data_IF_256949396905
#
_entry.id   IF_256949396905
#
_cell.length_a   1.000
_cell.length_b   1.000
_cell.length_c   1.000
_cell.angle_alpha   90.00
_cell.angle_beta   90.00
_cell.angle_gamma   90.00
#
_symmetry.space_group_name_H-M   'P 1'
#
loop_
_entity.id
_entity.type
_entity.pdbx_description
1 polymer ?
#
# COMPACT_ATOMS: atom_id res chain seq x y z
N UNK A 1 19.61 0.74 12.68
CA UNK A 1 18.94 2.06 12.81
C UNK A 1 17.68 2.00 12.07
N UNK A 2 18.15 1.48 10.41
CA UNK A 2 16.73 1.09 9.43
C UNK A 2 15.68 -0.09 10.26
N UNK A 3 16.63 -1.28 10.62
CA UNK A 3 15.53 -2.38 10.98
C UNK A 3 15.28 -1.79 12.63
N UNK A 4 15.66 -1.16 13.34
CA UNK A 4 14.88 -0.90 14.30
C UNK A 4 13.64 -0.05 14.32
N UNK A 5 13.50 1.04 12.84
CA UNK A 5 12.26 1.83 12.58
C UNK A 5 11.22 1.13 11.86
N UNK A 6 11.75 -0.08 11.16
CA UNK A 6 11.04 -0.44 9.95
C UNK A 6 9.49 -0.82 10.15
N UNK A 7 9.20 -1.28 11.67
CA UNK A 7 7.30 -1.51 11.60
C UNK A 7 6.73 -0.09 12.23
N UNK A 8 7.64 1.01 12.14
CA UNK A 8 6.69 2.23 12.31
C UNK A 8 6.37 2.92 10.82
N UNK A 9 7.49 2.76 10.37
CA UNK A 9 7.79 3.18 8.64
C UNK A 9 6.80 2.97 7.95
N UNK A 10 6.89 1.17 8.01
CA UNK A 10 5.48 0.03 7.38
C UNK A 10 4.48 0.68 7.55
N UNK A 11 3.89 0.82 9.33
CA UNK A 11 2.62 1.20 9.94
C UNK A 11 2.39 2.66 8.92
N UNK A 12 2.97 3.65 9.70
CA UNK A 12 2.92 4.75 8.85
C UNK A 12 2.56 4.88 7.44
N UNK A 13 3.10 4.29 6.32
CA UNK A 13 2.92 3.76 5.15
C UNK A 13 1.69 3.30 5.10
N UNK A 14 1.24 2.50 5.61
CA UNK A 14 -0.08 1.69 5.45
C UNK A 14 -1.38 2.84 5.70
N UNK A 15 -0.75 3.32 6.93
CA UNK A 15 -1.90 4.16 7.38
C UNK A 15 -2.11 5.60 6.72
N UNK A 16 -1.16 5.88 6.00
CA UNK A 16 -1.25 6.71 5.12
C UNK A 16 -1.84 6.58 3.39
N UNK A 17 -1.59 5.13 3.26
CA UNK A 17 -2.29 5.11 2.06
C UNK A 17 -3.71 4.32 2.32
N UNK A 18 -4.44 4.14 3.76
CA UNK A 18 -5.69 4.46 3.81
C UNK A 18 -6.15 5.25 3.90
N UNK A 19 -5.70 6.15 4.40
CA UNK A 19 -6.44 7.51 4.39
C UNK A 19 -6.54 8.33 3.09
N UNK A 20 -5.31 8.09 2.05
CA UNK A 20 -5.45 8.47 0.85
C UNK A 20 -6.30 7.58 0.04
N UNK A 21 -6.98 6.43 0.09
CA UNK A 21 -7.28 5.59 -0.60
C UNK A 21 -9.36 6.29 -0.22
N UNK A 22 -9.63 6.00 1.01
CA UNK A 22 -10.76 6.64 1.71
C UNK A 22 -10.92 8.22 1.32
N UNK A 23 -10.09 8.90 1.32
CA UNK A 23 -10.04 10.41 1.12
C UNK A 23 -10.78 10.15 -0.24
N UNK A 24 -10.00 9.51 -1.92
CA UNK A 24 -10.20 9.81 -3.17
C UNK A 24 -11.64 9.09 -3.20
N UNK A 25 -12.01 8.48 -3.17
CA UNK A 25 -13.53 7.86 -2.89
C UNK A 25 -14.31 8.98 -1.86
N UNK A 26 -14.34 9.22 -0.98
CA UNK A 26 -15.06 10.19 -0.11
C UNK A 26 -15.51 11.32 -1.38
N UNK A 27 -14.60 12.03 -1.86
CA UNK A 27 -14.54 12.89 -2.67
C UNK A 27 -15.65 13.02 -4.04
N UNK A 28 -15.31 11.56 -4.25
CA UNK A 28 -16.39 11.17 -5.19
C UNK A 28 -17.94 10.84 -5.06
N UNK A 29 -17.80 10.19 -3.89
CA UNK A 29 -19.31 9.97 -3.40
C UNK A 29 -19.96 11.20 -2.41
N UNK A 30 -19.48 12.40 -2.10
CA UNK A 30 -19.60 13.60 -2.03
C UNK A 30 -20.18 14.45 -3.34
N UNK A 31 -21.47 15.08 -2.83
CA UNK A 31 -21.84 15.68 -4.29
C UNK A 31 -22.40 15.29 -5.37
N UNK A 32 -22.87 14.00 -4.93
CA UNK A 32 -22.97 13.11 -6.29
C UNK A 32 -22.29 12.59 -7.42
N UNK A 33 -20.89 12.97 -7.57
CA UNK A 33 -19.90 12.39 -8.05
C UNK A 33 -19.72 11.76 -8.51
N UNK A 34 -20.26 10.57 -8.27
CA UNK A 34 -20.19 9.07 -9.22
C UNK A 34 -21.38 9.23 -10.08
N UNK A 35 -22.50 10.08 -9.69
CA UNK A 35 -23.81 10.25 -11.01
C UNK A 35 -22.95 11.20 -11.87
N UNK A 36 -22.54 11.93 -11.91
CA UNK A 36 -21.71 13.21 -12.48
C UNK A 36 -20.91 12.03 -13.50
N UNK A 37 -20.01 11.01 -12.96
CA UNK A 37 -19.19 10.65 -13.51
C UNK A 37 -19.78 9.68 -14.59
N UNK A 38 -20.79 8.66 -14.11
CA UNK A 38 -20.98 7.48 -14.79
C UNK A 38 -21.70 8.22 -16.74
N UNK A 39 -22.45 9.73 -16.56
CA UNK A 39 -22.65 10.61 -17.61
C UNK A 39 -21.64 10.35 -18.89
N UNK A 40 -20.32 10.32 -18.24
CA UNK A 40 -19.06 10.67 -18.99
C UNK A 40 -18.69 8.95 -19.36
N UNK A 41 -18.64 9.40 -21.13
CA UNK A 41 -17.78 7.94 -22.11
C UNK A 41 -16.81 7.50 -21.50
N UNK A 42 -16.40 7.22 -19.92
CA UNK A 42 -14.81 6.60 -19.49
C UNK A 42 -15.05 5.34 -19.11
N UNK A 43 -14.62 4.56 -19.12
CA UNK A 43 -14.88 3.57 -18.76
C UNK A 43 -14.21 3.45 -17.29
N UNK A 44 -15.25 3.05 -16.40
CA UNK A 44 -14.69 3.10 -14.75
C UNK A 44 -13.10 2.49 -14.32
N UNK A 45 -13.01 1.31 -14.67
CA UNK A 45 -11.90 0.51 -14.76
C UNK A 45 -10.74 1.36 -14.53
N UNK A 46 -10.61 2.66 -16.03
CA UNK A 46 -9.20 3.60 -16.15
C UNK A 46 -9.33 4.40 -14.63
N UNK A 47 -10.82 4.77 -14.61
CA UNK A 47 -10.67 5.78 -12.96
C UNK A 47 -10.14 5.39 -11.99
N UNK A 48 -9.96 3.93 -11.89
CA UNK A 48 -9.75 2.97 -10.71
C UNK A 48 -8.40 3.11 -10.72
N UNK A 49 -7.61 2.72 -12.41
CA UNK A 49 -6.18 2.76 -12.62
C UNK A 49 -5.66 3.99 -12.18
N UNK A 50 -6.25 4.92 -12.51
CA UNK A 50 -6.33 5.93 -12.03
C UNK A 50 -5.59 6.42 -10.91
N UNK A 51 -6.99 6.50 -9.82
CA UNK A 51 -6.70 6.49 -8.77
C UNK A 51 -5.18 5.32 -8.06
N UNK A 52 -5.02 4.38 -8.60
CA UNK A 52 -4.48 3.38 -8.17
C UNK A 52 -2.70 4.02 -8.08
N UNK A 53 -2.63 4.73 -9.41
CA UNK A 53 -1.57 5.22 -9.72
C UNK A 53 -1.16 6.51 -9.03
N UNK A 54 -2.21 7.44 -8.89
CA UNK A 54 -1.73 8.39 -7.87
C UNK A 54 -1.11 7.80 -6.59
N UNK A 55 -2.15 6.92 -5.93
CA UNK A 55 -1.57 6.37 -4.83
C UNK A 55 -0.46 5.89 -4.84
N UNK A 56 -0.29 5.36 -5.89
CA UNK A 56 1.25 4.51 -5.86
C UNK A 56 2.23 5.49 -5.95
N UNK A 57 1.89 6.60 -6.74
CA UNK A 57 3.10 7.75 -6.74
C UNK A 57 3.35 8.51 -5.76
N UNK A 58 2.48 8.67 -4.64
CA UNK A 58 2.29 9.19 -3.33
C UNK A 58 3.00 8.07 -1.97
N UNK A 59 2.77 6.75 -2.48
CA UNK A 59 3.28 6.06 -1.54
C UNK A 59 4.88 5.92 -1.78
N UNK A 60 4.67 6.17 -3.13
CA UNK A 60 7.20 5.83 -3.60
C UNK A 60 7.27 7.14 -3.12
N UNK A 61 6.83 8.69 -3.21
CA UNK A 61 7.90 9.88 -2.60
C UNK A 61 7.61 9.30 -1.06
N UNK A 62 6.55 9.29 -0.37
CA UNK A 62 6.31 9.18 1.26
C UNK A 62 7.39 8.40 1.61
N UNK A 63 7.86 7.03 1.20
CA UNK A 63 9.13 6.29 0.72
C UNK A 63 10.05 6.43 0.77
N UNK A 64 10.76 7.93 0.10
CA UNK A 64 11.78 7.83 -0.96
C UNK A 64 12.01 9.10 0.65
N UNK A 65 11.10 10.30 0.67
CA UNK A 65 11.31 11.67 1.95
C UNK A 65 11.45 10.66 3.09
N UNK A 66 11.15 9.04 3.94
CA UNK A 66 11.35 8.83 4.81
C UNK A 66 12.90 8.41 5.05
N UNK A 67 13.52 7.59 3.98
CA UNK A 67 14.21 7.19 3.67
C UNK A 67 15.47 8.00 3.77
N UNK A 68 15.22 9.05 2.83
CA UNK A 68 16.05 10.32 3.12
C UNK A 68 16.44 10.86 4.31
N UNK A 69 15.14 10.85 4.68
CA UNK A 69 15.51 11.59 6.24
C UNK A 69 16.08 10.79 7.47
N UNK A 70 15.73 9.34 7.34
CA UNK A 70 16.81 8.54 7.95
C UNK A 70 18.17 8.47 8.12
N UNK A 71 18.65 8.69 6.72
CA UNK A 71 19.99 8.60 6.26
C UNK A 71 20.21 10.23 6.79
N UNK A 72 19.95 11.46 6.45
CA UNK A 72 19.84 12.17 7.32
C UNK A 72 20.71 12.65 8.73
N UNK A 73 19.42 12.32 9.27
CA UNK A 73 19.33 11.86 11.21
C UNK A 73 20.29 10.87 11.39
N UNK A 74 20.69 9.94 10.21
CA UNK A 74 22.25 9.08 10.77
C UNK A 74 23.09 9.49 9.96
N UNK A 75 23.27 10.15 9.54
CA UNK A 75 24.75 11.25 9.37
C UNK A 75 24.96 12.33 10.30
N UNK A 76 23.82 12.55 10.68
CA UNK A 76 24.41 13.69 11.16
C UNK A 76 24.70 13.21 12.55
N UNK A 77 24.08 12.00 13.19
CA UNK A 77 24.69 11.19 14.59
C UNK A 77 25.95 10.10 14.50
N UNK A 78 25.80 10.02 13.21
CA UNK A 78 27.12 8.66 13.21
C UNK A 78 27.78 9.03 11.88
N UNK A 79 28.55 10.28 12.21
CA UNK A 79 29.37 10.92 11.01
C UNK A 79 30.03 9.70 10.16
N UNK A 80 31.03 8.81 11.03
CA UNK A 80 31.76 7.54 10.68
C UNK A 80 31.12 6.21 9.81
N UNK A 81 29.93 6.40 9.59
CA UNK A 81 29.19 5.35 9.20
C UNK A 81 28.91 5.67 7.48
N UNK A 82 29.21 4.53 7.25
CA UNK A 82 29.23 4.57 5.26
C UNK A 82 28.04 3.65 4.82
N UNK A 83 27.33 4.79 4.17
CA UNK A 83 25.99 4.46 3.44
C UNK A 83 26.22 3.71 2.38
N UNK A 84 25.83 2.46 2.11
CA UNK A 84 25.14 1.84 0.47
C UNK A 84 24.33 2.53 0.09
N UNK A 85 24.01 3.54 -0.78
CA UNK A 85 23.07 3.74 -1.77
C UNK A 85 22.46 3.04 -2.44
N UNK A 86 23.32 1.87 -2.45
CA UNK A 86 22.69 0.79 -3.91
C UNK A 86 21.37 0.01 -2.07
N UNK A 87 22.21 -0.21 -1.48
CA UNK A 87 21.38 -1.07 -0.39
C UNK A 87 19.97 -0.31 -0.08
N UNK A 88 20.11 1.15 -0.09
CA UNK A 88 19.12 2.20 0.66
C UNK A 88 18.03 1.94 -0.38
N UNK A 89 18.58 1.83 -1.86
CA UNK A 89 17.65 1.90 -2.99
C UNK A 89 16.85 0.58 -3.30
N UNK A 90 17.61 -0.52 -3.04
CA UNK A 90 17.03 -1.98 -2.97
C UNK A 90 15.74 -1.90 -1.88
N UNK A 91 16.39 -1.71 -0.52
CA UNK A 91 15.40 -1.53 0.54
C UNK A 91 13.87 -0.50 -0.06
N UNK A 92 13.94 0.72 -0.48
CA UNK A 92 12.90 1.60 -0.41
C UNK A 92 12.40 0.69 -1.86
N UNK A 93 13.20 0.28 -2.89
CA UNK A 93 11.96 -0.44 -3.98
C UNK A 93 11.67 -1.72 -3.58
N UNK A 94 12.01 -2.29 -2.84
CA UNK A 94 11.22 -3.51 -1.81
C UNK A 94 9.87 -3.15 -1.13
N UNK A 95 10.45 -2.12 -0.25
CA UNK A 95 8.90 -1.65 0.35
C UNK A 95 8.30 -0.91 -0.40
N UNK A 96 8.29 -0.34 -1.52
CA UNK A 96 7.07 -0.26 -1.96
C UNK A 96 6.69 -0.67 -2.93
N UNK A 97 7.08 -2.27 -3.53
CA UNK A 97 6.42 -3.33 -4.22
C UNK A 97 5.30 -4.00 -3.29
N UNK A 98 6.06 -4.06 -1.99
CA UNK A 98 5.12 -5.53 -1.35
C UNK A 98 4.05 -4.10 -0.51
N UNK A 99 4.06 -2.68 -0.26
CA UNK A 99 3.07 -1.95 -0.06
C UNK A 99 2.17 -2.14 -0.85
N UNK A 100 2.21 -2.36 -2.09
CA UNK A 100 1.37 -2.33 -3.41
C UNK A 100 0.08 -3.04 -3.46
N UNK A 101 -0.14 -3.85 -2.85
CA UNK A 101 -1.14 -4.93 -2.65
C UNK A 101 -1.96 -4.07 -2.02
N UNK A 102 -1.57 -3.98 -0.64
CA UNK A 102 -2.19 -3.40 0.45
C UNK A 102 -2.76 -2.08 0.00
N UNK A 103 -2.30 -1.19 -0.59
CA UNK A 103 -3.13 0.14 -1.19
C UNK A 103 -3.89 -0.64 -2.11
N UNK A 104 -3.55 -1.37 -2.87
CA UNK A 104 -4.90 -2.13 -4.04
C UNK A 104 -6.23 -2.47 -3.48
N UNK A 105 -5.87 -3.52 -2.40
CA UNK A 105 -6.53 -3.80 -1.70
C UNK A 105 -7.58 -2.90 -0.95
N UNK A 106 -6.70 -1.81 -0.22
CA UNK A 106 -7.81 -0.68 0.66
C UNK A 106 -8.38 0.37 -0.48
N UNK A 107 -8.10 0.50 -2.30
CA UNK A 107 -8.95 1.31 -2.73
C UNK A 107 -9.99 0.02 -3.36
N UNK A 108 -10.07 -1.41 -3.20
CA UNK A 108 -11.20 -1.87 -3.20
C UNK A 108 -12.07 -2.12 -2.32
N UNK A 109 -11.41 -1.99 -1.18
CA UNK A 109 -12.46 -1.52 0.24
C UNK A 109 -13.03 0.13 0.39
N UNK A 110 -12.19 0.61 -0.21
CA UNK A 110 -12.92 2.05 -0.20
C UNK A 110 -14.17 2.18 -0.97
N UNK A 111 -13.92 1.80 -2.35
CA UNK A 111 -14.92 1.44 -3.63
C UNK A 111 -16.31 0.85 -3.13
N UNK A 112 -16.15 0.24 -2.47
CA UNK A 112 -17.44 -1.04 -1.84
C UNK A 112 -17.74 -0.07 -0.36
N UNK A 113 -17.21 0.63 -0.42
CA UNK A 113 -18.00 1.29 1.46
C UNK A 113 -18.12 2.53 1.08
N UNK A 114 -19.62 3.44 0.73
CA UNK A 114 -20.11 4.87 0.73
C UNK A 114 -19.68 5.31 1.92
N UNK A 115 -19.46 5.29 3.06
CA UNK A 115 -19.11 5.90 3.80
C UNK A 115 -17.64 5.38 4.35
N UNK A 116 -17.30 6.72 4.40
CA UNK A 116 -15.34 7.20 4.75
C UNK A 116 -15.35 6.36 6.21
N UNK A 117 -16.09 6.78 7.35
CA UNK A 117 -15.54 6.56 8.35
C UNK A 117 -15.57 4.89 8.34
N UNK A 118 -16.02 3.80 7.52
CA UNK A 118 -16.73 2.34 7.97
C UNK A 118 -15.97 2.06 6.68
N UNK A 119 -14.76 2.45 6.18
CA UNK A 119 -13.60 2.14 5.12
C UNK A 119 -12.58 2.50 5.96
N UNK A 120 -12.16 3.44 6.90
CA UNK A 120 -11.23 3.91 7.38
C UNK A 120 -11.24 2.81 8.60
N UNK A 121 -11.89 2.87 9.28
CA UNK A 121 -11.95 1.81 10.27
C UNK A 121 -11.97 0.05 10.26
N UNK A 122 -12.64 -0.28 8.89
CA UNK A 122 -11.79 -1.69 8.38
C UNK A 122 -10.50 -1.48 8.27
N UNK A 123 -9.21 -0.93 7.48
CA UNK A 123 -8.05 -0.32 7.11
C UNK A 123 -7.38 -0.23 8.13
N UNK A 124 -7.73 0.76 9.38
CA UNK A 124 -7.09 0.59 10.56
C UNK A 124 -7.28 -0.46 11.54
N UNK A 125 -8.17 -1.45 12.00
CA UNK A 125 -8.56 -2.75 12.30
C UNK A 125 -7.32 -3.59 12.07
N UNK A 126 -7.41 -3.93 10.60
CA UNK A 126 -6.39 -4.65 9.90
C UNK A 126 -4.99 -4.33 10.18
N UNK A 127 -4.43 -3.14 10.26
CA UNK A 127 -3.26 -2.48 10.31
C UNK A 127 -3.00 -3.37 11.38
N UNK A 128 -3.86 -2.48 12.72
CA UNK A 128 -3.42 -3.03 13.92
C UNK A 128 -3.05 -4.59 14.60
N UNK A 129 -4.31 -5.33 13.85
CA UNK A 129 -4.51 -6.72 14.21
C UNK A 129 -3.05 -7.47 13.54
N UNK A 130 -3.20 -7.06 12.03
CA UNK A 130 -1.46 -7.92 11.79
C UNK A 130 -0.42 -7.23 11.89
N UNK A 131 0.27 -6.09 12.88
CA UNK A 131 1.04 -5.61 13.22
C UNK A 131 1.34 -6.83 14.14
N UNK A 132 0.71 -7.04 15.03
CA UNK A 132 0.55 -7.91 16.87
C UNK A 132 0.93 -9.23 16.34
N UNK A 133 0.18 -9.82 15.19
CA UNK A 133 0.52 -11.40 14.60
C UNK A 133 1.98 -11.88 14.56
N UNK A 134 2.45 -12.85 14.63
CA UNK A 134 3.58 -13.22 14.70
C UNK A 134 4.38 -13.53 13.19
N UNK A 135 5.17 -12.53 12.78
CA UNK A 135 5.54 -12.55 11.45
C UNK A 135 6.55 -13.70 10.79
N UNK A 136 6.65 -14.65 11.71
CA UNK A 136 7.41 -15.92 11.14
C UNK A 136 6.61 -17.16 10.09
N UNK A 137 5.06 -16.54 10.14
CA UNK A 137 4.28 -17.66 9.48
C UNK A 137 4.11 -16.96 8.30
N UNK A 138 4.89 -17.81 7.01
CA UNK A 138 4.74 -17.59 5.67
C UNK A 138 3.69 -16.94 4.89
N UNK A 139 2.52 -17.64 5.46
CA UNK A 139 1.15 -17.59 4.98
C UNK A 139 0.79 -16.53 5.55
N UNK A 140 0.62 -15.80 6.80
CA UNK A 140 0.59 -14.94 7.01
C UNK A 140 1.13 -13.28 7.14
N UNK A 141 2.66 -13.86 7.03
CA UNK A 141 3.21 -12.48 5.96
C UNK A 141 2.95 -11.81 4.99
N UNK A 142 2.47 -13.10 3.87
CA UNK A 142 2.43 -12.75 2.61
C UNK A 142 0.91 -12.34 2.54
N UNK A 143 0.19 -11.85 3.52
CA UNK A 143 -1.26 -10.96 3.50
C UNK A 143 -0.99 -9.64 3.20
N UNK A 144 -1.70 -9.35 2.27
CA UNK A 144 -1.32 -7.44 1.76
C UNK A 144 -1.55 -7.10 2.87
N UNK A 145 -1.84 -6.69 3.91
CA UNK A 145 -1.27 -5.74 5.04
C UNK A 145 -0.55 -5.91 6.34
N UNK A 146 0.24 -7.23 6.37
CA UNK A 146 1.30 -7.80 6.75
C UNK A 146 2.66 -8.17 6.28
N UNK A 147 2.95 -7.86 4.54
CA UNK A 147 3.35 -7.66 3.19
C UNK A 147 4.64 -6.86 3.95
N UNK A 148 3.78 -5.90 4.18
CA UNK A 148 5.15 -4.24 4.41
C UNK A 148 5.79 -4.12 5.60
N UNK A 149 5.38 -5.15 6.83
CA UNK A 149 6.32 -5.54 8.19
C UNK A 149 7.25 -6.40 7.66
N UNK A 150 7.55 -6.47 6.37
CA UNK A 150 8.70 -7.70 5.95
C UNK A 150 10.27 -7.13 6.17
N UNK A 151 10.66 -6.92 6.35
CA UNK A 151 12.21 -6.50 5.87
C UNK A 151 12.88 -7.06 5.02
N UNK A 152 13.61 -6.30 3.88
CA UNK A 152 14.54 -7.12 2.80
C UNK A 152 15.39 -7.86 3.56
N UNK A 153 16.44 -7.36 4.30
CA UNK A 153 17.48 -8.43 5.10
C UNK A 153 17.14 -9.76 5.52
N UNK A 154 15.90 -9.67 6.32
CA UNK A 154 15.36 -11.04 7.03
C UNK A 154 14.68 -11.78 5.36
N UNK A 155 14.48 -11.28 4.42
CA UNK A 155 14.27 -12.15 2.84
C UNK A 155 14.69 -12.55 2.06
N UNK A 156 15.93 -11.62 2.55
CA UNK A 156 17.35 -12.28 1.68
C UNK A 156 17.83 -13.26 2.12
N UNK A 157 17.97 -13.34 3.81
CA UNK A 157 18.83 -13.98 4.75
C UNK A 157 17.75 -15.30 4.76
N UNK A 158 16.44 -15.51 4.10
CA UNK A 158 15.60 -16.81 3.98
C UNK A 158 15.57 -17.03 2.65
N UNK A 159 15.99 -16.58 1.77
CA UNK A 159 16.06 -16.39 0.56
C UNK A 159 14.53 -16.67 -0.38
N UNK A 160 13.38 -15.41 0.35
CA UNK A 160 12.64 -15.44 0.19
C UNK A 160 12.43 -14.18 -0.66
N UNK A 161 13.24 -13.45 -1.19
CA UNK A 161 12.78 -11.85 -1.64
C UNK A 161 12.11 -12.49 -2.86
N UNK A 162 12.65 -13.35 -3.78
CA UNK A 162 11.99 -13.16 -4.98
C UNK A 162 10.41 -14.07 -4.69
N UNK A 163 9.70 -14.92 -3.92
CA UNK A 163 8.65 -15.48 -3.14
C UNK A 163 7.78 -13.74 -2.89
N UNK A 164 8.17 -13.18 -2.05
CA UNK A 164 7.36 -11.69 -1.62
C UNK A 164 7.14 -11.03 -2.82
N UNK A 165 8.48 -10.66 -3.00
CA UNK A 165 7.47 -10.45 -5.23
C UNK A 165 6.96 -10.43 -5.86
N UNK A 166 7.17 -11.70 -6.03
CA UNK A 166 6.11 -12.36 -6.58
C UNK A 166 4.96 -12.63 -6.54
N UNK A 167 4.99 -12.97 -5.00
CA UNK A 167 3.25 -12.80 -4.47
C UNK A 167 2.62 -11.28 -4.46
N UNK A 168 3.21 -10.45 -3.87
CA UNK A 168 2.68 -9.06 -3.71
C UNK A 168 2.59 -8.18 -5.26
N UNK A 169 3.32 -9.00 -6.50
CA UNK A 169 2.95 -8.68 -8.21
C UNK A 169 1.49 -9.64 -8.79
N UNK A 170 1.37 -10.67 -8.10
CA UNK A 170 0.02 -11.44 -8.27
C UNK A 170 -1.14 -10.71 -7.45
N UNK A 171 -0.78 -10.74 -6.64
CA UNK A 171 -1.79 -10.01 -5.31
C UNK A 171 -2.49 -8.71 -6.19
N UNK A 172 -1.63 -7.72 -6.02
CA UNK A 172 -1.71 -6.31 -6.80
C UNK A 172 -2.65 -6.74 -8.44
N UNK A 173 -2.53 -7.71 -8.86
CA UNK A 173 -2.98 -7.73 -10.67
C UNK A 173 -4.55 -8.60 -10.31
N UNK A 174 -4.46 -9.73 -8.77
CA UNK A 174 -5.42 -9.94 -8.99
C UNK A 174 -6.51 -8.80 -8.08
N UNK A 175 -6.40 -8.63 -7.26
CA UNK A 175 -7.05 -7.61 -6.46
C UNK A 175 -7.55 -6.45 -8.02
N UNK A 176 -6.72 -5.83 -8.80
CA UNK A 176 -6.88 -5.42 -9.89
C UNK A 176 -8.16 -5.50 -10.74
N UNK A 177 -8.09 -6.51 -10.54
CA UNK A 177 -9.11 -7.46 -11.67
C UNK A 177 -10.12 -7.75 -10.69
N UNK A 178 -10.12 -8.14 -9.82
CA UNK A 178 -11.43 -8.41 -8.95
C UNK A 178 -12.19 -7.08 -9.17
N UNK A 179 -11.83 -5.71 -8.61
CA UNK A 179 -12.12 -4.48 -8.84
C UNK A 179 -12.88 -4.45 -10.27
N UNK A 180 -11.96 -4.36 -11.38
CA UNK A 180 -12.60 -3.92 -12.87
C UNK A 180 -13.93 -5.32 -12.78
N UNK A 181 -14.12 -6.26 -12.19
CA UNK A 181 -15.00 -6.99 -12.38
C UNK A 181 -16.14 -6.42 -11.87
N UNK A 182 -15.94 -6.44 -10.41
CA UNK A 182 -17.45 -5.65 -9.13
C UNK A 182 -17.86 -4.35 -10.13
N UNK A 183 -16.58 -3.52 -10.31
CA UNK A 183 -17.41 -2.51 -10.86
C UNK A 183 -18.36 -2.59 -12.46
N UNK A 184 -17.89 -3.52 -13.07
CA UNK A 184 -18.85 -4.03 -14.25
C UNK A 184 -19.99 -4.75 -14.00
N UNK A 185 -20.24 -5.95 -13.12
CA UNK A 185 -20.85 -5.95 -12.53
C UNK A 185 -22.00 -4.79 -11.96
N UNK A 186 -21.67 -3.86 -11.44
CA UNK A 186 -22.19 -3.01 -10.55
C UNK A 186 -23.04 -2.14 -11.00
N UNK A 187 -22.21 -2.21 -12.37
CA UNK A 187 -23.20 -0.99 -13.84
C UNK A 187 -24.34 -1.69 -14.28
N UNK A 188 -24.25 -3.21 -14.05
CA UNK A 188 -25.42 -4.14 -14.59
C UNK A 188 -26.54 -3.84 -13.65
N UNK A 189 -26.46 -3.49 -12.28
CA UNK A 189 -27.52 -3.12 -11.55
C UNK A 189 -27.95 -2.11 -11.54
N UNK A 190 -27.22 -1.03 -11.11
CA UNK A 190 -27.83 0.25 -10.99
C UNK A 190 -28.36 0.49 -12.75
#
# INVERSE_FOLDING_TARGET
>A
LMSANWQMMAMLNILISICGACMMYHTEYADNGMQKMSVLPIRQGSMFFGKFLIAALVLSAMVVIEMAVLVGCAKYWFPSYVFDLTEILKTAGFQIIVTLPTVMLMLVIASACKNMWVSLGIGVILVFTLSILPQDNIVLSLFPFASPYQMLSAAVENSRTALFLAVCGIETVVFGIAEVLYLQVRRCFE
#
